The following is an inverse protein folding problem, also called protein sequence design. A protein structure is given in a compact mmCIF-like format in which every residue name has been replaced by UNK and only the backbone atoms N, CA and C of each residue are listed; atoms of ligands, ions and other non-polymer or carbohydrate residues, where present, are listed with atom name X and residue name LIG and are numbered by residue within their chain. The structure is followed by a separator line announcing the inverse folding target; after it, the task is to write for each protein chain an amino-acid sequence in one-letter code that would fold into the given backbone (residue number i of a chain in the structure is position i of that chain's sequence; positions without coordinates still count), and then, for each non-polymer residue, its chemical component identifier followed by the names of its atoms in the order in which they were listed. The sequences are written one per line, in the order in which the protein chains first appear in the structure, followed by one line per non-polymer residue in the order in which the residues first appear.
data_IF_804716982792
#
_entry.id   IF_804716982792
#
_cell.length_a   1.000
_cell.length_b   1.000
_cell.length_c   1.000
_cell.angle_alpha   90.00
_cell.angle_beta   90.00
_cell.angle_gamma   90.00
#
_symmetry.space_group_name_H-M   'P 1'
#
loop_
_entity.id
_entity.type
_entity.pdbx_description
1 polymer ?
#
# COMPACT_ATOMS: atom_id res chain seq x y z
N UNK A 1 14.60 19.95 -10.04
CA UNK A 1 13.75 20.18 -8.68
C UNK A 1 14.12 19.31 -8.14
N UNK A 2 14.04 19.63 -7.12
CA UNK A 2 14.79 18.60 -5.57
C UNK A 2 14.00 18.39 -4.64
N UNK A 3 13.53 17.51 -4.13
CA UNK A 3 11.91 17.72 -2.92
C UNK A 3 12.92 16.06 -2.54
N UNK A 4 11.95 16.05 -1.36
CA UNK A 4 11.78 14.75 -0.26
C UNK A 4 10.84 13.84 -0.19
N UNK A 5 10.40 13.00 -0.74
CA UNK A 5 9.23 11.88 -0.37
C UNK A 5 9.19 11.10 0.70
N UNK A 6 8.24 11.38 1.31
CA UNK A 6 8.20 10.15 2.50
C UNK A 6 6.82 9.54 2.18
N UNK A 7 7.07 8.07 2.60
CA UNK A 7 5.86 7.21 2.83
C UNK A 7 5.75 6.93 4.14
N UNK A 8 5.02 6.75 4.09
CA UNK A 8 4.57 6.43 5.83
C UNK A 8 4.03 5.03 5.37
N UNK A 9 4.72 4.03 5.26
CA UNK A 9 3.98 2.61 5.34
C UNK A 9 3.40 1.96 6.33
N UNK A 10 3.39 1.05 5.83
CA UNK A 10 2.64 -0.43 7.09
C UNK A 10 3.96 -0.64 7.39
N UNK A 11 4.54 -1.57 7.21
CA UNK A 11 5.71 -2.17 7.82
C UNK A 11 6.64 -1.06 8.05
N UNK A 12 7.19 0.39 7.37
CA UNK A 12 8.72 1.44 7.18
C UNK A 12 7.80 2.70 6.75
N UNK A 13 8.68 3.48 7.72
CA UNK A 13 8.70 4.68 6.82
C UNK A 13 9.92 4.76 6.19
N UNK A 14 9.74 5.11 4.72
CA UNK A 14 10.75 5.40 3.34
C UNK A 14 10.81 7.05 3.29
N UNK A 15 11.97 7.44 3.04
CA UNK A 15 12.16 8.64 2.86
C UNK A 15 13.18 8.85 1.75
N UNK A 16 13.12 9.17 0.60
CA UNK A 16 13.62 9.14 -0.24
C UNK A 16 13.94 10.66 -0.91
N UNK A 17 14.93 11.14 -1.88
CA UNK A 17 15.35 12.33 -2.18
C UNK A 17 15.19 12.34 -3.89
N UNK A 18 14.07 12.96 -4.32
CA UNK A 18 13.65 12.74 -5.74
C UNK A 18 14.24 13.90 -6.54
N UNK A 19 15.25 14.04 -7.58
CA UNK A 19 15.58 15.08 -8.48
C UNK A 19 15.22 15.07 -10.27
N UNK A 20 14.91 16.22 -10.15
CA UNK A 20 14.34 15.78 -12.07
C UNK A 20 15.75 16.93 -12.56
N UNK A 21 16.16 16.08 -13.71
CA UNK A 21 16.85 17.11 -14.36
C UNK A 21 16.75 16.49 -15.90
N UNK A 22 16.01 17.55 -16.35
CA UNK A 22 15.00 16.96 -17.58
C UNK A 22 14.11 16.08 -17.78
N UNK A 23 14.40 15.43 -19.17
CA UNK A 23 13.74 13.94 -18.63
C UNK A 23 14.46 13.07 -17.49
N UNK A 24 15.12 13.01 -17.14
CA UNK A 24 15.80 11.86 -16.06
C UNK A 24 15.57 12.04 -14.67
N UNK A 25 15.27 10.78 -13.73
CA UNK A 25 14.48 10.69 -12.60
C UNK A 25 15.64 10.16 -11.66
N UNK A 26 15.54 10.51 -10.73
CA UNK A 26 16.93 10.12 -10.08
C UNK A 26 16.36 10.50 -8.34
N UNK A 27 16.20 9.00 -7.86
CA UNK A 27 15.39 8.59 -6.50
C UNK A 27 16.51 7.68 -5.80
N UNK A 28 16.88 8.62 -4.61
CA UNK A 28 18.41 8.52 -3.88
C UNK A 28 17.50 7.91 -2.11
N UNK A 29 17.90 7.22 -1.57
CA UNK A 29 17.35 6.26 -0.86
C UNK A 29 17.71 7.46 0.88
N UNK A 30 17.44 7.85 1.24
CA UNK A 30 17.71 9.00 2.97
C UNK A 30 17.80 8.23 4.08
N UNK A 31 16.97 7.64 4.37
CA UNK A 31 16.11 7.18 5.43
C UNK A 31 15.25 5.74 5.33
N UNK A 32 14.70 4.89 6.36
CA UNK A 32 14.03 3.66 6.45
C UNK A 32 14.29 3.65 7.81
N UNK A 33 12.99 3.02 8.68
CA UNK A 33 12.17 3.28 9.78
C UNK A 33 11.44 2.32 9.93
N UNK A 34 11.76 1.11 10.72
CA UNK A 34 10.23 0.51 10.73
C UNK A 34 9.16 0.87 11.34
N UNK A 35 8.10 1.00 11.20
CA UNK A 35 6.87 1.63 11.17
C UNK A 35 6.00 1.05 12.65
N UNK A 36 6.68 -0.34 13.04
CA UNK A 36 5.92 -1.31 13.76
C UNK A 36 5.82 -1.20 15.41
N UNK A 37 7.00 -0.56 15.42
CA UNK A 37 7.22 0.47 17.16
C UNK A 37 6.40 1.39 17.57
N UNK A 38 5.59 1.85 16.31
CA UNK A 38 5.31 3.51 16.16
C UNK A 38 3.86 3.19 16.56
N UNK A 39 2.70 1.72 16.33
CA UNK A 39 1.34 1.75 16.25
C UNK A 39 1.04 1.27 18.02
N UNK A 40 0.20 2.12 17.89
CA UNK A 40 -1.08 1.76 19.17
C UNK A 40 -1.62 0.36 19.22
N UNK A 41 -2.24 -0.01 20.30
CA UNK A 41 -3.49 -0.95 20.00
C UNK A 41 -4.72 -1.44 19.38
N UNK A 42 -5.00 0.49 18.87
CA UNK A 42 -5.97 0.83 17.76
C UNK A 42 -5.28 0.81 16.20
N UNK A 43 -3.85 0.22 16.02
CA UNK A 43 -3.30 -0.20 14.34
C UNK A 43 -3.53 1.75 14.38
N UNK A 44 -3.49 2.53 14.40
CA UNK A 44 -2.96 4.09 14.18
C UNK A 44 -1.62 4.23 15.08
N UNK A 45 -0.59 5.51 14.13
CA UNK A 45 0.93 5.63 14.19
C UNK A 45 0.29 6.84 15.21
N UNK A 46 1.59 6.76 16.20
CA UNK A 46 1.82 7.91 17.04
C UNK A 46 2.82 9.16 15.75
N UNK A 47 1.84 9.67 15.41
CA UNK A 47 2.97 11.05 14.36
C UNK A 47 4.17 11.80 15.53
N UNK A 48 3.82 12.01 16.71
CA UNK A 48 4.57 12.63 17.39
C UNK A 48 5.48 12.26 17.41
N UNK A 49 5.82 10.55 17.67
CA UNK A 49 7.23 9.81 17.70
C UNK A 49 7.78 9.94 16.50
N UNK A 50 7.22 9.33 15.83
CA UNK A 50 7.69 9.69 13.76
C UNK A 50 8.37 10.34 13.74
N UNK A 51 8.28 11.62 13.53
CA UNK A 51 8.62 12.97 13.16
C UNK A 51 9.92 13.14 14.19
N UNK A 52 9.57 12.69 14.94
CA UNK A 52 10.82 12.59 16.12
C UNK A 52 12.02 12.10 15.50
N UNK A 53 11.67 11.06 15.63
CA UNK A 53 12.66 10.16 14.70
C UNK A 53 13.16 10.32 13.67
N UNK A 54 12.12 10.57 12.12
CA UNK A 54 12.42 10.86 11.25
C UNK A 54 13.65 12.19 11.20
N UNK A 55 13.40 13.44 11.97
CA UNK A 55 14.38 14.32 12.52
C UNK A 55 15.36 14.16 13.08
N UNK A 56 15.51 13.07 13.51
CA UNK A 56 16.91 12.58 14.00
C UNK A 56 18.12 11.58 12.98
N UNK A 57 17.38 10.91 12.00
CA UNK A 57 17.82 10.26 11.40
C UNK A 57 17.90 10.76 9.76
N UNK A 58 17.01 11.95 9.67
CA UNK A 58 17.61 13.02 8.17
C UNK A 58 19.04 13.36 8.32
N UNK A 59 19.39 13.46 7.25
CA UNK A 59 20.69 14.34 7.26
C UNK A 59 20.43 15.74 7.35
N UNK A 60 21.60 16.70 7.61
CA UNK A 60 20.87 18.06 7.58
C UNK A 60 20.74 18.62 6.17
N UNK A 61 21.01 18.57 5.22
CA UNK A 61 21.01 19.23 3.77
C UNK A 61 19.42 18.71 3.90
N UNK A 62 18.78 17.52 3.65
CA UNK A 62 17.41 17.11 3.47
C UNK A 62 16.35 17.44 4.34
N UNK A 63 16.88 17.79 5.52
CA UNK A 63 15.92 18.55 6.30
C UNK A 63 15.16 20.04 5.94
N UNK A 64 16.13 20.52 5.04
CA UNK A 64 15.40 22.06 4.21
C UNK A 64 14.75 21.39 2.75
N UNK A 65 14.54 20.31 2.51
CA UNK A 65 13.78 19.85 1.49
C UNK A 65 12.48 20.30 1.70
N UNK A 66 11.51 20.77 0.92
CA UNK A 66 9.81 20.58 0.65
C UNK A 66 9.45 19.05 0.66
N UNK A 67 8.75 18.66 1.53
CA UNK A 67 8.25 17.55 1.85
C UNK A 67 6.90 17.23 0.97
N UNK A 68 6.95 15.93 0.27
CA UNK A 68 5.62 15.35 0.16
C UNK A 68 5.80 14.46 0.48
N UNK A 69 4.25 14.08 1.20
CA UNK A 69 4.24 13.13 2.42
C UNK A 69 3.07 11.97 1.99
N UNK A 70 3.53 11.24 1.80
CA UNK A 70 2.38 9.99 0.98
C UNK A 70 2.02 9.39 2.41
N UNK A 71 0.61 9.51 2.31
CA UNK A 71 -0.05 9.66 3.65
C UNK A 71 -0.73 7.38 3.67
N UNK A 72 -0.26 7.31 5.09
CA UNK A 72 -1.52 5.59 5.37
C UNK A 72 -2.60 5.86 4.68
N UNK A 73 -3.02 4.44 4.39
CA UNK A 73 -4.73 4.38 3.67
C UNK A 73 -5.67 4.79 4.59
N UNK A 74 -5.27 4.65 6.12
CA UNK A 74 -6.63 5.32 6.78
C UNK A 74 -7.12 7.02 6.92
N UNK A 75 -6.07 7.46 6.43
CA UNK A 75 -5.85 8.99 6.30
C UNK A 75 -7.18 9.59 4.98
N UNK A 76 -7.30 8.69 4.52
CA UNK A 76 -7.63 9.29 2.88
C UNK A 76 -8.62 7.92 2.96
N UNK A 77 -9.90 8.68 2.00
CA UNK A 77 -10.86 7.81 1.38
C UNK A 77 -10.93 7.93 0.04
N UNK A 78 -10.76 7.29 -0.81
CA UNK A 78 -11.22 6.68 -2.26
C UNK A 78 -12.06 6.61 -2.55
N UNK A 79 -13.21 7.08 -3.13
CA UNK A 79 -14.22 6.50 -4.34
C UNK A 79 -14.40 6.77 -5.65
N UNK A 80 -14.71 5.98 -6.23
CA UNK A 80 -14.68 5.81 -7.97
C UNK A 80 -16.41 5.61 -8.80
N UNK A 81 -16.98 6.46 -8.89
CA UNK A 81 -18.48 6.52 -9.06
C UNK A 81 -18.44 6.81 -10.84
N UNK A 82 -19.75 6.23 -11.12
CA UNK A 82 -20.06 6.47 -12.39
C UNK A 82 -20.52 8.12 -12.94
N UNK A 83 -19.75 8.91 -14.06
CA UNK A 83 -19.92 10.25 -14.08
C UNK A 83 -21.57 10.63 -14.49
N UNK A 84 -22.38 9.60 -14.01
CA UNK A 84 -23.99 9.80 -14.51
C UNK A 84 -24.76 9.81 -12.65
N UNK A 85 -24.09 8.98 -11.98
CA UNK A 85 -24.62 9.04 -10.58
C UNK A 85 -24.07 9.92 -9.47
N UNK A 86 -23.63 11.22 -10.42
CA UNK A 86 -23.32 12.50 -9.78
C UNK A 86 -24.76 13.47 -8.91
N UNK A 87 -26.16 12.90 -8.97
CA UNK A 87 -27.47 13.46 -8.25
C UNK A 87 -27.23 12.96 -7.11
N UNK A 88 -26.71 12.14 -6.84
CA UNK A 88 -26.91 11.23 -5.15
C UNK A 88 -25.68 11.57 -4.25
N UNK A 89 -24.60 12.69 -4.76
CA UNK A 89 -23.31 13.09 -3.62
C UNK A 89 -23.95 14.16 -3.24
N UNK A 90 -25.07 15.04 -3.12
CA UNK A 90 -25.19 16.21 -2.45
C UNK A 90 -26.18 16.01 -1.21
N UNK A 91 -25.85 14.55 -0.47
CA UNK A 91 -26.30 14.61 1.02
C UNK A 91 -25.29 14.03 1.94
N UNK A 92 -23.89 13.79 1.38
CA UNK A 92 -23.02 13.39 2.06
C UNK A 92 -21.86 14.24 2.01
N UNK A 93 -22.07 15.42 3.27
CA UNK A 93 -20.57 16.29 3.23
C UNK A 93 -19.20 16.08 3.44
N UNK A 94 -18.92 14.74 2.82
CA UNK A 94 -17.43 14.79 3.02
C UNK A 94 -17.01 15.95 1.74
N UNK A 95 -15.45 16.90 2.17
CA UNK A 95 -15.39 17.62 1.61
C UNK A 95 -14.47 16.87 0.51
N UNK A 96 -15.05 16.72 -0.49
CA UNK A 96 -14.23 15.84 -1.64
C UNK A 96 -12.86 17.49 -2.52
N UNK A 97 -12.26 16.87 -2.09
CA UNK A 97 -10.44 17.81 -2.21
C UNK A 97 -10.25 17.57 -3.59
N UNK A 98 -10.21 16.30 -3.71
CA UNK A 98 -9.85 16.10 -5.68
C UNK A 98 -11.11 15.36 -6.38
N UNK A 99 -10.88 15.91 -7.55
CA UNK A 99 -12.04 14.95 -8.45
C UNK A 99 -11.32 14.91 -9.79
N UNK A 100 -11.52 13.63 -10.58
CA UNK A 100 -10.54 13.74 -11.64
C UNK A 100 -11.66 12.58 -11.99
N UNK A 101 -12.19 13.49 -13.42
CA UNK A 101 -13.12 12.61 -14.67
C UNK A 101 -11.75 11.73 -15.35
N UNK A 102 -11.99 10.08 -15.61
CA UNK A 102 -11.34 9.70 -16.54
C UNK A 102 -12.18 8.78 -16.97
N UNK A 103 -12.00 8.37 -18.82
CA UNK A 103 -12.57 7.49 -19.42
C UNK A 103 -11.90 6.28 -19.31
N UNK A 104 -12.94 4.87 -18.95
CA UNK A 104 -12.56 4.01 -19.53
C UNK A 104 -13.11 3.05 -20.26
N UNK A 105 -12.29 2.32 -21.22
CA UNK A 105 -13.40 1.18 -22.27
C UNK A 105 -13.73 -0.07 -20.93
N UNK A 106 -15.11 0.12 -21.44
CA UNK A 106 -16.00 -1.53 -20.72
C UNK A 106 -16.03 -2.12 -21.93
N UNK A 107 -15.56 -3.24 -22.37
CA UNK A 107 -16.02 -4.16 -23.26
C UNK A 107 -15.38 -3.56 -24.49
N UNK A 108 -15.55 -4.30 -26.16
CA UNK A 108 -14.80 -3.99 -26.90
C UNK A 108 -15.51 -2.76 -27.90
N UNK A 109 -16.46 -2.12 -27.32
CA UNK A 109 -17.40 -1.09 -27.93
C UNK A 109 -17.86 0.16 -27.21
N UNK A 110 -17.60 -0.41 -25.51
CA UNK A 110 -18.06 0.36 -24.98
C UNK A 110 -16.99 1.64 -23.81
N UNK A 111 -17.73 2.83 -24.06
CA UNK A 111 -16.78 3.85 -22.94
C UNK A 111 -17.16 4.11 -21.68
N UNK A 112 -16.83 3.91 -20.83
CA UNK A 112 -17.43 4.78 -19.60
C UNK A 112 -16.50 5.86 -18.86
N UNK A 113 -17.32 6.72 -18.52
CA UNK A 113 -16.85 8.08 -17.78
C UNK A 113 -16.71 7.66 -16.74
N UNK A 114 -15.78 8.01 -15.53
CA UNK A 114 -15.52 7.43 -13.63
C UNK A 114 -14.83 8.56 -13.30
N UNK A 115 -15.71 9.23 -12.09
CA UNK A 115 -15.18 10.04 -11.29
C UNK A 115 -14.25 9.39 -10.64
N UNK A 116 -12.92 9.82 -10.38
CA UNK A 116 -12.36 9.50 -8.90
C UNK A 116 -12.61 10.33 -7.92
N UNK A 117 -13.05 10.22 -6.76
CA UNK A 117 -13.39 11.70 -5.47
C UNK A 117 -12.10 10.88 -4.65
N UNK A 118 -11.56 11.65 -4.20
CA UNK A 118 -10.40 11.81 -3.61
C UNK A 118 -10.61 12.68 -2.06
N UNK A 119 -10.86 11.97 -0.70
CA UNK A 119 -11.07 12.60 0.79
C UNK A 119 -10.34 12.53 1.57
N UNK A 120 -9.69 13.71 2.84
CA UNK A 120 -8.83 12.97 3.42
C UNK A 120 -9.80 13.68 4.78
N UNK A 121 -9.14 12.64 5.82
CA UNK A 121 -9.96 12.62 6.71
C UNK A 121 -9.18 13.86 7.76
N UNK A 122 -9.58 15.31 7.35
CA UNK A 122 -9.06 17.44 7.93
C UNK A 122 -8.46 16.55 9.11
N UNK A 123 -8.96 16.13 10.07
CA UNK A 123 -8.61 15.92 11.69
C UNK A 123 -7.75 15.35 11.81
N UNK A 124 -7.08 14.08 11.37
CA UNK A 124 -5.91 13.24 10.79
C UNK A 124 -4.56 14.09 10.04
N UNK A 125 -4.96 14.16 9.15
CA UNK A 125 -4.57 15.17 8.16
C UNK A 125 -3.48 16.61 8.91
N UNK A 126 -4.06 16.92 9.44
CA UNK A 126 -4.11 18.36 10.49
C UNK A 126 -2.99 18.04 11.46
N UNK A 127 -3.50 17.17 12.10
CA UNK A 127 -2.49 16.40 13.25
C UNK A 127 -1.06 16.19 12.53
N UNK A 128 -1.19 15.74 11.81
CA UNK A 128 0.10 14.92 10.79
C UNK A 128 0.93 15.91 10.52
N UNK A 129 0.47 17.07 9.50
CA UNK A 129 1.01 18.20 8.85
C UNK A 129 1.28 18.94 9.95
N UNK A 130 0.38 19.27 11.20
CA UNK A 130 1.59 20.31 12.06
C UNK A 130 2.28 19.84 12.95
N UNK A 131 2.66 18.26 13.46
CA UNK A 131 3.62 17.36 14.06
C UNK A 131 4.96 17.32 12.91
N UNK A 132 5.29 17.23 12.04
CA UNK A 132 5.66 18.08 10.87
C UNK A 132 6.39 19.23 11.15
N UNK A 133 5.38 20.44 11.16
CA UNK A 133 6.08 21.94 11.02
C UNK A 133 6.17 21.80 12.54
N UNK A 134 6.14 21.39 13.28
CA UNK A 134 6.57 21.49 14.88
C UNK A 134 8.18 21.75 15.27
N UNK A 135 8.61 20.75 13.97
CA UNK A 135 9.71 19.44 14.15
C UNK A 135 10.65 20.67 12.97
N UNK A 136 10.12 21.91 12.18
CA UNK A 136 10.99 22.48 11.17
C UNK A 136 10.80 21.81 9.81
N UNK A 137 9.95 20.59 9.80
CA UNK A 137 9.44 19.27 8.21
C UNK A 137 8.83 20.27 7.37
N UNK A 138 9.35 20.87 6.20
CA UNK A 138 8.05 21.71 5.56
C UNK A 138 7.55 20.48 4.48
N UNK A 139 6.27 20.42 5.13
CA UNK A 139 5.43 19.21 3.85
C UNK A 139 4.47 20.33 3.40
N UNK A 140 4.68 20.02 1.93
CA UNK A 140 3.83 20.84 1.36
C UNK A 140 2.88 19.86 0.05
N UNK A 141 2.87 18.74 0.00
CA UNK A 141 2.02 18.31 -0.26
C UNK A 141 1.50 17.13 0.95
N UNK A 142 0.49 16.56 0.79
CA UNK A 142 -0.08 15.60 1.57
C UNK A 142 -0.53 14.39 0.44
N UNK A 143 -0.47 12.91 0.22
CA UNK A 143 -0.14 12.47 -1.24
C UNK A 143 -1.20 10.91 -0.77
N UNK A 144 -2.14 10.78 -1.42
CA UNK A 144 -2.93 9.84 -1.16
C UNK A 144 -2.44 8.25 -1.55
N UNK A 145 -1.44 7.49 -0.76
CA UNK A 145 -1.14 6.17 -1.08
C UNK A 145 -2.14 5.32 -1.94
N UNK A 146 -3.30 5.23 -1.95
CA UNK A 146 -3.66 4.63 -3.33
C UNK A 146 -3.44 4.88 -4.67
N UNK A 147 -3.66 6.13 -4.67
CA UNK A 147 -3.15 6.44 -5.85
C UNK A 147 -2.30 5.98 -6.60
N UNK A 148 -1.04 6.28 -5.27
CA UNK A 148 0.66 5.73 -6.03
C UNK A 148 0.15 4.46 -6.28
N UNK A 149 0.03 3.91 -5.65
CA UNK A 149 -0.81 1.97 -6.52
C UNK A 149 -1.07 1.81 -7.27
N UNK A 150 -2.16 2.66 -7.97
CA UNK A 150 -2.73 2.46 -8.92
C UNK A 150 -1.71 3.30 -9.81
N UNK A 151 -0.86 4.36 -9.91
CA UNK A 151 -0.14 5.05 -11.09
C UNK A 151 1.49 3.87 -11.00
N UNK A 152 1.70 2.89 -10.24
CA UNK A 152 2.68 1.60 -10.29
C UNK A 152 2.29 1.20 -10.91
N UNK A 153 1.08 0.60 -10.66
CA UNK A 153 0.30 -0.79 -11.29
C UNK A 153 0.49 -0.32 -12.82
N UNK A 154 0.33 0.95 -13.07
CA UNK A 154 0.34 1.23 -14.76
C UNK A 154 0.83 0.60 -15.25
N UNK A 155 2.29 0.60 -14.76
CA UNK A 155 3.63 0.09 -15.63
C UNK A 155 3.53 -1.61 -16.34
N UNK A 156 2.78 -1.84 -15.08
CA UNK A 156 2.42 -3.44 -15.66
C UNK A 156 1.73 -3.53 -17.24
N UNK A 157 0.82 -2.44 -17.36
CA UNK A 157 0.41 -2.46 -18.81
C UNK A 157 1.16 -1.73 -19.91
N UNK A 158 2.37 -1.10 -20.03
CA UNK A 158 2.77 -0.44 -20.19
C UNK A 158 4.04 -1.61 -20.96
N UNK A 159 4.39 -2.12 -20.66
CA UNK A 159 5.51 -3.47 -21.36
C UNK A 159 5.49 -4.15 -22.39
N UNK A 160 3.69 -4.24 -22.43
CA UNK A 160 3.36 -5.17 -23.77
C UNK A 160 3.55 -4.14 -25.26
N UNK A 161 4.74 -3.68 -25.80
CA UNK A 161 5.11 -2.94 -26.83
C UNK A 161 4.85 -3.89 -27.93
N UNK A 162 4.38 -5.06 -28.04
CA UNK A 162 4.24 -5.51 -29.00
C UNK A 162 2.34 -5.77 -28.98
N UNK A 163 2.12 -4.61 -29.70
CA UNK A 163 0.22 -4.46 -30.56
C UNK A 163 -0.63 -5.34 -30.26
N UNK A 164 -0.97 -5.85 -28.84
CA UNK A 164 -2.07 -6.48 -28.54
C UNK A 164 -3.02 -5.43 -27.29
N UNK A 165 -3.63 -5.33 -27.69
CA UNK A 165 -4.82 -4.73 -26.98
C UNK A 165 -5.50 -5.16 -26.34
N UNK A 166 -4.90 -6.45 -25.19
CA UNK A 166 -5.18 -7.30 -24.28
C UNK A 166 -5.15 -6.24 -22.87
N UNK A 167 -6.09 -5.28 -22.59
CA UNK A 167 -6.49 -5.05 -21.64
C UNK A 167 -6.37 -6.02 -20.52
N UNK A 168 -5.64 -5.93 -19.78
CA UNK A 168 -5.19 -6.77 -18.50
C UNK A 168 -5.99 -5.79 -17.69
N UNK A 169 -6.31 -6.85 -17.00
CA UNK A 169 -7.26 -6.77 -15.59
C UNK A 169 -6.67 -7.03 -14.17
N UNK A 170 -6.35 -6.09 -13.25
CA UNK A 170 -5.75 -6.22 -12.08
C UNK A 170 -6.66 -5.61 -10.98
N UNK A 171 -6.38 -6.64 -9.70
CA UNK A 171 -7.12 -6.77 -8.68
C UNK A 171 -5.81 -6.33 -7.58
N UNK A 172 -5.81 -4.63 -7.73
CA UNK A 172 -4.22 -4.75 -6.54
C UNK A 172 -5.03 -4.64 -5.09
N UNK A 173 -4.31 -5.14 -4.49
CA UNK A 173 -4.68 -5.74 -3.04
C UNK A 173 -3.54 -5.18 -1.96
N UNK A 174 -4.25 -4.01 -1.58
CA UNK A 174 -3.62 -2.72 -0.80
C UNK A 174 -3.35 -3.65 1.12
N UNK A 175 -2.58 -4.50 1.79
CA UNK A 175 -2.73 -4.98 2.83
C UNK A 175 -2.84 -3.75 3.87
N UNK A 176 -3.50 -3.92 4.75
CA UNK A 176 -3.16 -2.71 5.70
C UNK A 176 -3.46 -2.90 6.57
N UNK A 177 -3.42 -2.00 8.05
CA UNK A 177 -3.30 -2.59 9.27
C UNK A 177 -4.81 -2.43 9.96
N UNK A 178 -5.62 -1.40 9.17
CA UNK A 178 -6.98 -0.95 9.70
C UNK A 178 -8.02 -1.58 8.69
N UNK A 179 -7.38 -1.67 7.36
CA UNK A 179 -8.34 -2.15 6.49
C UNK A 179 -7.44 -2.68 5.04
N UNK A 180 -8.02 -3.91 4.15
CA UNK A 180 -7.61 -3.96 3.41
C UNK A 180 -8.52 -3.15 2.11
N UNK A 181 -7.84 -2.58 1.01
CA UNK A 181 -8.55 -2.34 -0.46
C UNK A 181 -8.19 -2.88 -1.31
N UNK A 182 -8.74 -3.53 -1.80
CA UNK A 182 -8.86 -3.52 -3.22
C UNK A 182 -9.29 -2.25 -4.17
N UNK A 183 -8.49 -2.04 -5.72
CA UNK A 183 -8.21 -1.72 -6.23
C UNK A 183 -8.74 -2.10 -7.53
N UNK A 184 -9.61 -1.97 -8.43
CA UNK A 184 -9.74 -2.72 -9.32
C UNK A 184 -9.75 -1.92 -11.10
N UNK A 185 -8.77 -2.45 -11.72
CA UNK A 185 -8.17 -1.62 -12.88
C UNK A 185 -8.27 -2.23 -14.12
N UNK A 186 -9.00 -1.41 -15.11
CA UNK A 186 -9.06 -2.00 -16.59
C UNK A 186 -7.90 -1.59 -16.95
N UNK A 187 -7.03 -1.98 -17.63
CA UNK A 187 -5.64 -1.33 -18.06
C UNK A 187 -4.88 -1.36 -17.07
N UNK A 188 -4.87 0.53 -17.58
CA UNK A 188 -4.01 1.70 -16.76
C UNK A 188 -5.35 2.44 -16.19
N UNK A 189 -6.43 2.00 -15.79
CA UNK A 189 -6.98 2.84 -15.14
C UNK A 189 -8.23 2.56 -14.15
N UNK A 190 -7.88 2.81 -12.98
CA UNK A 190 -9.16 2.31 -11.72
C UNK A 190 -10.63 2.34 -11.76
N UNK A 191 -10.96 1.88 -11.85
CA UNK A 191 -12.65 1.62 -11.84
C UNK A 191 -13.54 1.59 -11.11
N UNK A 192 -12.94 0.68 -9.71
CA UNK A 192 -13.79 0.41 -8.57
C UNK A 192 -12.67 0.22 -6.93
N UNK A 193 -12.75 0.63 -6.29
CA UNK A 193 -12.38 0.90 -4.67
C UNK A 193 -13.19 -0.18 -3.78
N UNK A 194 -12.68 -1.42 -3.56
CA UNK A 194 -13.58 -1.94 -2.56
C UNK A 194 -12.27 -1.90 -0.88
N UNK A 195 -13.34 -1.91 0.05
CA UNK A 195 -12.40 -2.08 1.35
C UNK A 195 -13.19 -3.44 2.07
N UNK A 196 -12.15 -4.26 2.75
CA UNK A 196 -12.38 -4.85 3.86
C UNK A 196 -12.02 -4.44 4.87
N UNK A 197 -12.63 -4.95 6.31
CA UNK A 197 -12.45 -4.90 7.38
C UNK A 197 -11.57 -6.20 7.90
N UNK A 198 -11.60 -7.10 7.35
CA UNK A 198 -10.55 -8.27 7.34
C UNK A 198 -8.98 -7.38 7.78
N UNK A 199 -8.67 -6.93 8.60
CA UNK A 199 -7.34 -6.23 8.82
C UNK A 199 -6.71 -6.65 10.02
N UNK A 200 -5.52 -6.57 9.88
CA UNK A 200 -4.58 -7.49 10.83
C UNK A 200 -5.31 -6.98 12.35
N UNK A 201 -5.57 -5.16 12.63
CA UNK A 201 -6.51 -4.83 13.78
C UNK A 201 -6.97 -5.99 14.10
N UNK A 202 -8.06 -6.53 13.46
CA UNK A 202 -9.26 -7.11 13.77
C UNK A 202 -8.87 -8.69 14.90
N UNK A 203 -7.59 -9.35 13.40
CA UNK A 203 -7.10 -10.65 14.77
C UNK A 203 -6.26 -9.96 15.92
N UNK A 204 -6.17 -9.00 15.95
CA UNK A 204 -5.58 -8.46 17.50
C UNK A 204 -6.31 -8.57 17.95
N UNK A 205 -7.98 -8.04 18.05
CA UNK A 205 -9.08 -7.75 18.92
C UNK A 205 -9.32 -9.45 19.20
N UNK A 206 -9.10 -10.36 18.46
CA UNK A 206 -9.66 -11.87 18.63
C UNK A 206 -8.58 -12.71 19.14
N UNK A 207 -7.04 -12.33 19.15
CA UNK A 207 -5.99 -12.61 20.20
C UNK A 207 -5.96 -12.15 21.38
N UNK A 208 -6.44 -10.47 21.86
CA UNK A 208 -6.91 -9.82 22.82
C UNK A 208 -8.08 -10.78 23.50
N UNK A 209 -8.93 -10.92 22.66
CA UNK A 209 -10.02 -11.99 23.42
C UNK A 209 -9.64 -13.34 23.58
N UNK A 210 -8.90 -13.75 23.11
CA UNK A 210 -8.77 -15.18 23.34
C UNK A 210 -7.14 -14.96 24.59
N UNK A 211 -6.64 -14.08 25.15
CA UNK A 211 -5.80 -13.78 26.35
C UNK A 211 -4.50 -13.44 26.10
N UNK A 212 -4.09 -13.26 24.74
CA UNK A 212 -2.86 -12.83 24.48
C UNK A 212 -2.79 -11.36 24.83
N UNK A 213 -1.70 -11.60 26.00
CA UNK A 213 -1.43 -10.08 26.04
C UNK A 213 -0.26 -9.04 25.56
N UNK A 214 0.07 -9.44 24.64
CA UNK A 214 1.30 -9.00 23.99
C UNK A 214 0.38 -7.31 22.84
N UNK A 215 1.60 -6.35 23.17
CA UNK A 215 0.91 -5.60 22.34
C UNK A 215 1.01 -5.55 20.62
N UNK A 216 0.27 -4.63 20.33
CA UNK A 216 -0.20 -4.61 18.60
C UNK A 216 1.65 -5.18 18.06
N UNK A 217 2.72 -4.13 18.40
CA UNK A 217 3.80 -4.25 17.73
C UNK A 217 4.29 -5.37 18.25
N UNK A 218 3.96 -6.01 19.30
CA UNK A 218 5.15 -7.22 18.99
C UNK A 218 4.33 -8.32 18.35
N UNK A 219 3.19 -8.10 18.33
CA UNK A 219 2.24 -9.09 17.63
C UNK A 219 2.72 -9.13 15.84
N UNK A 220 2.80 -7.53 15.75
CA UNK A 220 3.49 -7.15 14.19
C UNK A 220 4.68 -8.34 14.16
N UNK A 221 5.65 -7.92 15.21
CA UNK A 221 6.78 -8.76 14.72
C UNK A 221 6.78 -10.26 14.43
N UNK A 222 6.17 -10.99 15.37
CA UNK A 222 5.91 -12.16 14.90
C UNK A 222 5.26 -12.93 13.60
N UNK A 223 4.36 -11.97 13.38
CA UNK A 223 3.94 -12.47 11.93
C UNK A 223 4.84 -12.16 10.85
N UNK A 224 5.18 -10.98 11.34
CA UNK A 224 6.78 -10.62 9.70
C UNK A 224 7.45 -11.54 9.92
N UNK A 225 7.97 -12.59 11.12
CA UNK A 225 8.71 -13.56 11.04
C UNK A 225 8.52 -14.37 10.64
N UNK A 226 7.03 -15.07 9.96
CA UNK A 226 6.54 -16.20 9.56
C UNK A 226 6.89 -16.00 8.51
N UNK A 227 6.23 -17.39 7.47
CA UNK A 227 6.66 -17.74 6.31
C UNK A 227 6.05 -19.14 5.98
N UNK A 228 5.65 -19.21 4.73
CA UNK A 228 4.95 -20.37 3.99
C UNK A 228 6.40 -21.34 3.61
N UNK A 229 5.54 -22.73 4.57
CA UNK A 229 6.29 -23.64 4.39
C UNK A 229 6.53 -24.23 3.30
N UNK A 230 7.60 -24.76 2.80
CA UNK A 230 7.89 -25.74 1.54
C UNK A 230 7.50 -26.56 1.06
N UNK A 231 7.00 -27.28 2.30
CA UNK A 231 6.12 -28.76 2.19
C UNK A 231 4.74 -28.34 1.12
N UNK A 232 4.95 -28.69 -0.38
CA UNK A 232 3.74 -28.95 -0.88
C UNK A 232 2.96 -29.66 -0.92
N UNK A 233 2.91 -31.06 -0.13
CA UNK A 233 2.03 -31.87 0.28
C UNK A 233 1.12 -31.45 1.76
N UNK A 234 1.65 -30.22 2.75
CA UNK A 234 1.13 -30.01 3.92
C UNK A 234 0.18 -29.35 3.76
N UNK A 235 -0.64 -28.71 2.77
CA UNK A 235 -1.34 -27.42 2.76
C UNK A 235 -0.46 -26.40 3.48
N UNK A 236 -1.14 -25.20 3.51
CA UNK A 236 -0.86 -24.17 3.99
C UNK A 236 -0.40 -24.14 5.27
N UNK A 237 1.01 -24.18 5.49
CA UNK A 237 1.57 -23.80 7.14
C UNK A 237 2.06 -23.19 7.31
N UNK A 238 2.22 -21.74 8.19
CA UNK A 238 3.36 -20.88 8.97
C UNK A 238 4.01 -21.59 9.97
N UNK A 239 5.19 -21.08 9.60
CA UNK A 239 6.31 -21.47 10.15
C UNK A 239 6.88 -20.18 10.77
N UNK A 240 7.40 -20.38 12.04
CA UNK A 240 7.94 -19.06 12.18
C UNK A 240 10.10 -18.91 12.95
N UNK A 241 10.46 -18.05 12.09
CA UNK A 241 11.70 -18.22 11.98
C UNK A 241 12.46 -18.40 13.37
N UNK A 242 11.56 -17.44 14.37
CA UNK A 242 12.82 -17.20 15.71
C UNK A 242 11.73 -16.88 16.89
N UNK A 243 11.96 -17.47 18.06
CA UNK A 243 10.82 -17.03 19.03
C UNK A 243 11.77 -15.86 19.72
N UNK A 244 12.34 -15.25 19.28
CA UNK A 244 13.23 -13.95 19.68
C UNK A 244 12.95 -12.49 19.16
N UNK A 245 12.43 -11.94 19.16
CA UNK A 245 11.91 -9.85 19.10
C UNK A 245 13.08 -9.16 19.42
N UNK A 246 13.29 -8.14 18.26
CA UNK A 246 13.75 -7.47 19.16
C UNK A 246 13.21 -5.98 18.97
N UNK A 247 13.78 -5.18 20.33
CA UNK A 247 12.60 -3.77 20.33
C UNK A 247 14.33 -2.91 20.91
N UNK A 248 14.83 -2.47 19.86
CA UNK A 248 15.83 -1.04 20.22
C UNK A 248 16.85 -2.01 19.96
N UNK A 249 17.55 -1.98 21.56
CA UNK A 249 18.48 -2.74 22.17
C UNK A 249 18.40 -3.79 22.98
N UNK A 250 16.93 -4.37 23.30
CA UNK A 250 16.57 -5.23 24.17
C UNK A 250 15.83 -6.63 22.96
N UNK A 251 16.63 -7.69 23.54
CA UNK A 251 15.74 -8.53 23.12
C UNK A 251 15.06 -9.53 24.10
N UNK A 252 13.60 -9.70 23.61
CA UNK A 252 12.36 -10.15 23.91
C UNK A 252 12.44 -12.02 23.56
N UNK A 253 12.49 -12.88 24.08
CA UNK A 253 12.09 -14.21 24.20
C UNK A 253 10.82 -14.66 24.21
N UNK A 254 10.20 -14.86 22.88
CA UNK A 254 8.59 -15.07 23.40
C UNK A 254 8.10 -16.65 23.89
N UNK A 255 7.30 -16.96 24.64
CA UNK A 255 7.03 -18.19 24.77
C UNK A 255 6.09 -18.72 23.47
N UNK A 256 6.68 -20.02 23.82
CA UNK A 256 6.20 -21.05 22.28
C UNK A 256 4.44 -20.87 22.33
N UNK A 257 3.94 -21.26 23.65
CA UNK A 257 2.53 -21.17 23.71
C UNK A 257 2.04 -19.62 22.58
N UNK A 258 2.35 -18.65 23.23
CA UNK A 258 1.86 -17.53 22.42
C UNK A 258 2.37 -17.25 21.29
N UNK A 259 3.54 -17.62 20.12
CA UNK A 259 3.94 -17.93 19.06
C UNK A 259 2.80 -18.53 18.59
N UNK A 260 2.09 -19.78 19.20
CA UNK A 260 1.34 -20.73 18.08
C UNK A 260 0.07 -20.02 18.32
N UNK A 261 -0.53 -19.48 18.94
CA UNK A 261 -1.91 -18.69 19.18
C UNK A 261 -1.57 -17.67 18.35
N UNK A 262 -0.68 -16.60 18.26
CA UNK A 262 -0.52 -15.65 17.18
C UNK A 262 -0.62 -16.69 15.74
N UNK A 263 -0.24 -17.47 15.60
CA UNK A 263 0.15 -18.51 14.64
C UNK A 263 -1.35 -18.94 13.80
N UNK A 264 -1.92 -19.30 14.91
CA UNK A 264 -3.66 -19.97 14.94
C UNK A 264 -4.04 -18.73 14.24
N UNK A 265 -4.61 -17.43 14.71
CA UNK A 265 -5.06 -16.49 14.81
C UNK A 265 -4.56 -15.94 13.12
N UNK A 266 -3.61 -16.05 13.08
CA UNK A 266 -3.22 -15.52 11.38
C UNK A 266 -2.90 -16.34 10.45
N UNK A 267 -3.23 -17.70 11.21
CA UNK A 267 -3.88 -18.62 9.85
C UNK A 267 -5.16 -18.87 9.65
N UNK A 268 -6.13 -18.56 10.92
CA UNK A 268 -7.58 -18.59 10.52
C UNK A 268 -7.81 -17.33 9.25
N UNK A 269 -7.02 -16.11 9.92
CA UNK A 269 -7.02 -15.08 8.76
C UNK A 269 -7.05 -14.75 7.47
N UNK A 270 -5.74 -15.70 7.21
CA UNK A 270 -4.98 -15.90 5.95
C UNK A 270 -6.20 -16.51 4.94
N UNK A 271 -7.04 -17.50 5.81
CA UNK A 271 -8.04 -18.72 5.27
C UNK A 271 -9.04 -17.54 4.48
N UNK A 272 -9.78 -16.92 5.54
CA UNK A 272 -10.84 -16.12 5.22
C UNK A 272 -10.08 -15.10 4.24
N UNK A 273 -9.13 -14.18 4.13
CA UNK A 273 -8.94 -13.27 2.70
C UNK A 273 -8.31 -14.39 2.09
N UNK A 274 -8.20 -15.52 2.01
CA UNK A 274 -8.27 -16.06 0.47
C UNK A 274 -9.56 -16.41 -0.16
N UNK A 275 -10.76 -16.96 0.92
CA UNK A 275 -11.72 -16.65 0.57
C UNK A 275 -12.58 -15.71 -0.38
N UNK A 276 -12.05 -14.45 0.61
CA UNK A 276 -12.65 -13.04 -0.23
C UNK A 276 -12.09 -12.54 -1.66
N UNK A 277 -10.59 -13.13 -1.22
CA UNK A 277 -10.14 -13.06 -2.94
C UNK A 277 -10.87 -13.73 -3.99
N UNK A 278 -11.25 -14.73 -3.48
CA UNK A 278 -11.73 -15.91 -4.63
C UNK A 278 -13.40 -15.06 -5.05
N UNK A 279 -13.68 -14.34 -4.22
CA UNK A 279 -15.35 -13.93 -4.20
C UNK A 279 -14.92 -12.66 -5.01
N UNK A 280 -13.53 -11.99 -5.07
CA UNK A 280 -13.93 -10.09 -5.72
C UNK A 280 -13.51 -10.95 -6.83
N UNK A 281 -12.36 -12.06 -6.93
CA UNK A 281 -12.17 -12.68 -8.02
C UNK A 281 -13.07 -12.59 -9.63
N UNK A 282 -14.12 -13.31 -9.07
CA UNK A 282 -15.11 -14.11 -9.87
C UNK A 282 -15.92 -12.97 -10.03
N UNK A 283 -16.49 -12.05 -9.05
CA UNK A 283 -16.93 -10.94 -9.68
C UNK A 283 -16.61 -9.58 -10.33
N UNK A 284 -15.30 -9.46 -10.59
CA UNK A 284 -14.42 -9.07 -11.34
C UNK A 284 -14.79 -9.19 -12.48
N UNK A 285 -14.36 -10.70 -13.07
CA UNK A 285 -14.71 -11.58 -13.83
C UNK A 285 -15.85 -10.97 -14.98
N UNK A 286 -16.92 -11.51 -14.11
CA UNK A 286 -18.62 -11.71 -14.57
C UNK A 286 -18.48 -10.05 -14.77
N UNK A 287 -18.65 -8.65 -13.66
CA UNK A 287 -18.71 -7.67 -13.96
C UNK A 287 -17.75 -7.17 -15.44
N UNK A 288 -17.09 -6.74 -15.75
CA UNK A 288 -16.05 -6.38 -16.28
C UNK A 288 -15.89 -7.69 -17.54
N UNK A 289 -16.17 -8.76 -17.73
CA UNK A 289 -16.45 -9.77 -18.81
C UNK A 289 -14.86 -9.95 -19.25
N UNK A 290 -14.07 -10.08 -18.82
CA UNK A 290 -12.96 -10.60 -18.42
C UNK A 290 -12.32 -11.88 -17.96
N UNK A 291 -11.27 -12.52 -18.64
CA UNK A 291 -11.18 -13.49 -18.81
C UNK A 291 -9.64 -13.61 -18.03
N UNK A 292 -8.79 -12.09 -18.31
CA UNK A 292 -7.34 -12.11 -18.16
C UNK A 292 -7.36 -10.95 -16.52
N UNK A 293 -7.78 -11.81 -15.75
CA UNK A 293 -7.75 -11.34 -13.94
C UNK A 293 -6.20 -11.31 -13.30
N UNK A 294 -5.31 -10.46 -12.98
CA UNK A 294 -4.40 -10.55 -12.38
C UNK A 294 -4.50 -9.89 -10.96
N UNK A 295 -3.70 -10.69 -10.04
CA UNK A 295 -3.97 -10.04 -8.75
C UNK A 295 -2.78 -9.64 -8.05
N UNK A 296 -2.16 -8.54 -7.69
CA UNK A 296 -0.96 -7.55 -7.38
C UNK A 296 -1.58 -7.67 -5.96
N UNK A 297 -0.35 -7.86 -5.03
CA UNK A 297 -0.11 -7.70 -3.42
C UNK A 297 0.82 -6.91 -3.15
N UNK A 298 0.62 -5.99 -2.11
CA UNK A 298 2.17 -5.08 -1.73
C UNK A 298 2.37 -6.13 0.11
N UNK A 299 1.98 -7.41 0.03
CA UNK A 299 2.68 -8.36 1.11
C UNK A 299 3.15 -9.74 0.24
N UNK A 300 4.55 -9.60 0.50
CA UNK A 300 5.27 -11.04 0.21
C UNK A 300 4.55 -12.15 0.64
N UNK A 301 4.33 -11.78 2.10
CA UNK A 301 3.47 -13.20 2.76
C UNK A 301 2.36 -13.47 2.14
N UNK A 302 1.32 -12.66 1.83
CA UNK A 302 0.17 -12.65 1.34
C UNK A 302 0.67 -13.40 -0.46
N UNK A 303 0.98 -12.71 -0.89
CA UNK A 303 1.65 -13.16 -2.32
C UNK A 303 1.72 -14.68 -2.38
N UNK A 304 2.74 -14.79 -1.21
CA UNK A 304 3.13 -16.74 -1.49
C UNK A 304 2.34 -17.60 -0.64
N UNK A 305 1.06 -17.01 0.20
CA UNK A 305 -0.60 -17.88 0.08
C UNK A 305 -0.77 -17.81 -1.10
N UNK A 306 -1.40 -16.34 -1.82
CA UNK A 306 -2.27 -16.85 -2.99
C UNK A 306 -1.78 -17.12 -3.73
N UNK A 307 -0.03 -17.43 -4.15
CA UNK A 307 0.44 -18.07 -5.04
C UNK A 307 -0.08 -19.68 -4.88
N UNK A 308 0.23 -20.35 -3.40
CA UNK A 308 -0.38 -21.74 -2.90
C UNK A 308 -1.35 -22.27 -3.18
N UNK A 309 -2.24 -21.42 -3.20
CA UNK A 309 -3.55 -21.64 -2.98
C UNK A 309 -4.22 -21.45 -4.49
N UNK A 310 -3.97 -20.93 -5.48
CA UNK A 310 -4.33 -20.48 -6.82
C UNK A 310 -3.62 -20.71 -8.10
N UNK A 311 -2.59 -21.23 -7.57
CA UNK A 311 -1.47 -21.36 -8.89
C UNK A 311 -1.50 -22.34 -9.97
N UNK A 312 -3.27 -22.71 -10.29
CA UNK A 312 -4.11 -23.56 -10.71
C UNK A 312 -4.98 -22.87 -11.73
N UNK A 313 -5.73 -21.35 -10.64
CA UNK A 313 -6.31 -21.46 -10.95
C UNK A 313 -6.60 -19.79 -11.66
N UNK A 314 -5.66 -19.17 -11.08
CA UNK A 314 -5.33 -17.81 -12.22
C UNK A 314 -4.34 -17.21 -11.52
N UNK A 315 -3.35 -15.92 -12.46
CA UNK A 315 -2.32 -15.98 -12.44
C UNK A 315 -2.39 -14.37 -11.14
N UNK A 316 -1.24 -14.76 -10.65
CA UNK A 316 -1.04 -13.76 -9.30
C UNK A 316 0.97 -13.12 -9.73
N UNK A 317 0.66 -11.91 -9.40
CA UNK A 317 1.70 -11.18 -9.83
C UNK A 317 2.07 -10.64 -8.52
N UNK A 318 3.04 -10.74 -8.02
CA UNK A 318 3.99 -10.14 -6.80
C UNK A 318 4.45 -8.44 -7.43
N UNK A 319 4.04 -7.36 -6.45
CA UNK A 319 4.07 -6.18 -7.17
C UNK A 319 5.92 -6.20 -7.13
N UNK A 320 6.45 -6.48 -7.87
CA UNK A 320 7.91 -6.49 -7.92
C UNK A 320 8.25 -5.37 -8.52
N UNK A 321 8.26 -4.17 -7.65
CA UNK A 321 8.95 -2.79 -8.38
C UNK A 321 10.45 -2.81 -8.84
N UNK A 322 11.37 -4.07 -8.41
CA UNK A 322 12.70 -3.78 -9.00
C UNK A 322 12.70 -4.25 -10.95
N UNK A 323 11.93 -5.57 -10.91
CA UNK A 323 11.39 -6.07 -12.09
C UNK A 323 10.68 -5.26 -13.03
N UNK A 324 9.50 -4.38 -12.33
CA UNK A 324 9.07 -3.40 -13.48
C UNK A 324 10.21 -1.83 -13.24
N UNK A 325 10.95 -1.90 -12.83
CA UNK A 325 11.58 -0.65 -12.97
C UNK A 325 13.21 -1.48 -13.86
N UNK A 326 13.42 -2.05 -13.97
CA UNK A 326 14.33 -2.72 -14.89
C UNK A 326 13.64 -2.36 -16.82
N UNK A 327 12.38 -2.88 -16.33
CA UNK A 327 11.50 -2.71 -17.80
C UNK A 327 11.69 -1.62 -18.39
N UNK A 328 11.33 -0.42 -17.19
CA UNK A 328 11.12 1.16 -17.59
C UNK A 328 11.98 1.79 -17.33
N UNK A 329 13.87 1.29 -17.82
CA UNK A 329 15.08 1.75 -17.19
C UNK A 329 15.30 2.84 -18.01
N UNK A 330 14.82 3.60 -18.78
CA UNK A 330 15.46 4.84 -19.32
C UNK A 330 15.38 6.24 -18.54
N UNK A 331 14.43 6.15 -17.62
CA UNK A 331 13.54 7.02 -17.27
C UNK A 331 14.33 7.38 -15.52
N UNK A 332 14.66 6.21 -14.92
CA UNK A 332 14.80 6.58 -12.94
C UNK A 332 16.37 5.80 -13.08
N UNK A 333 17.17 6.74 -12.36
CA UNK A 333 18.35 6.44 -11.67
C UNK A 333 18.12 5.93 -10.38
N UNK A 334 18.55 5.01 -10.19
CA UNK A 334 17.96 4.35 -8.36
C UNK A 334 19.10 4.47 -7.63
N UNK A 335 19.93 5.25 -6.65
CA UNK A 335 20.72 5.61 -5.64
C UNK A 335 20.28 4.67 -3.98
N UNK A 336 21.28 4.24 -3.64
CA UNK A 336 21.33 3.52 -2.25
C UNK A 336 20.37 3.16 -1.82
N UNK A 337 19.42 2.07 -3.18
CA UNK A 337 18.30 1.50 -2.93
C UNK A 337 19.01 -0.16 -3.08
N UNK A 338 19.29 -0.79 -1.84
CA UNK A 338 20.14 -2.12 -2.76
C UNK A 338 18.56 -3.03 -2.64
N UNK A 339 17.54 -3.25 -2.19
CA UNK A 339 16.24 -3.82 -2.90
C UNK A 339 15.27 -2.90 -2.97
N UNK A 340 14.47 -2.63 -3.97
CA UNK A 340 13.51 -2.33 -4.53
C UNK A 340 12.04 -3.48 -3.58
N UNK A 341 11.70 -3.51 -2.89
CA UNK A 341 10.51 -4.26 -2.66
C UNK A 341 9.08 -3.52 -2.23
N UNK A 342 8.42 -4.23 -1.69
CA UNK A 342 7.13 -3.00 -2.02
C UNK A 342 7.07 -2.09 -1.54
N UNK A 343 7.72 -2.02 -0.05
CA UNK A 343 8.01 -0.74 0.56
C UNK A 343 8.03 0.46 -0.43
N UNK A 344 8.70 0.48 -1.70
CA UNK A 344 9.33 1.33 -2.20
C UNK A 344 7.73 1.69 -3.36
N UNK A 345 6.97 0.85 -3.71
CA UNK A 345 5.89 1.30 -4.34
C UNK A 345 5.18 2.74 -4.55
N UNK A 346 4.78 2.88 -3.45
CA UNK A 346 4.14 4.01 -3.35
C UNK A 346 4.78 6.01 -4.05
N UNK A 347 6.28 5.18 -3.28
CA UNK A 347 7.42 6.41 -3.71
C UNK A 347 7.44 6.45 -5.44
N UNK A 348 7.90 5.18 -5.62
CA UNK A 348 7.57 4.83 -7.36
C UNK A 348 6.81 5.39 -7.81
N UNK A 349 5.77 4.74 -8.27
CA UNK A 349 4.23 5.34 -7.78
C UNK A 349 4.14 6.78 -7.80
N UNK A 350 4.43 7.56 -6.88
CA UNK A 350 4.21 8.67 -7.09
C UNK A 350 5.00 10.00 -8.24
N UNK A 351 6.48 8.70 -7.87
CA UNK A 351 7.69 9.67 -8.84
C UNK A 351 7.16 9.47 -10.51
N UNK A 352 6.70 8.56 -10.83
CA UNK A 352 6.22 8.26 -12.18
C UNK A 352 5.76 9.08 -13.04
N UNK A 353 4.37 9.57 -12.90
CA UNK A 353 3.67 10.65 -13.66
C UNK A 353 4.12 12.07 -13.00
N UNK A 354 5.02 12.45 -12.05
CA UNK A 354 5.09 13.81 -10.89
C UNK A 354 3.51 14.14 -11.27
N UNK A 355 3.09 14.14 -9.80
CA UNK A 355 1.57 14.08 -9.83
C UNK A 355 1.19 15.49 -9.98
N UNK A 356 0.23 15.22 -11.30
CA UNK A 356 -0.24 16.48 -11.66
C UNK A 356 -1.14 17.48 -11.17
N UNK A 357 -0.67 18.98 -11.17
CA UNK A 357 -1.22 19.87 -10.29
C UNK A 357 -2.81 19.29 -10.50
N UNK A 358 -3.13 19.05 -9.43
CA UNK A 358 -4.83 18.99 -9.20
C UNK A 358 -5.79 17.85 -8.79
N UNK A 359 -5.10 16.66 -9.07
CA UNK A 359 -5.84 15.36 -9.23
C UNK A 359 -5.76 14.32 -7.95
N UNK A 360 -4.45 14.49 -6.85
CA UNK A 360 -4.48 13.27 -6.34
C UNK A 360 -3.66 13.85 -4.44
N UNK A 361 -3.76 15.22 -4.20
CA UNK A 361 -3.02 15.70 -3.43
C UNK A 361 -3.86 16.86 -2.65
N UNK A 362 -3.03 17.03 -1.67
CA UNK A 362 -4.12 18.07 -0.62
C UNK A 362 -2.21 19.46 -0.55
N UNK A 363 -2.69 20.39 -1.13
CA UNK A 363 -1.77 21.29 -0.81
C UNK A 363 -1.80 21.75 0.53
N UNK A 364 -0.94 21.11 1.19
CA UNK A 364 -0.70 21.57 2.98
C UNK A 364 -0.30 22.67 3.32
#
# INVERSE_FOLDING_TARGET
MKKLLINIGQEAIVGVVYETAGKNKTLRRVMEIPCTDYYNNSGRLDFSRIVNAIKKILPKEEKKLDIDLILPTYVTDVAYADAIDDQYDKEEKKPVRSRTEKTVFVGESQTKKINQNISFNNKELTSIVTAFHREKLNVVRAICNTSCYHNFISLFNHSDMYGSMDFKTHICMVWGLSKVSYIFMLGNLPVELRESDYSIVEIYKDLVASGCELPLYQVLKVMNNCHISTDLEAGLILEHNSNIITEGSRTIELNDTVIALVKDAFYSYITNMVSEVRMIYDYVREKYSTSNVYICTNSRLLDECLCKEFSDTFPIEYMNAKEKLEIYNDKFTLKSIPDINEKYVPIIGCAIDGIKKGSDFYDA
#
